data_IF_088724733953
#
_entry.id   IF_088724733953
#
_cell.length_a   1.000
_cell.length_b   1.000
_cell.length_c   1.000
_cell.angle_alpha   90.00
_cell.angle_beta   90.00
_cell.angle_gamma   90.00
#
_symmetry.space_group_name_H-M   'P 1'
#
loop_
_entity.id
_entity.type
_entity.pdbx_description
1 polymer ?
#
# COMPACT_ATOMS: atom_id res chain seq x y z
N UNK A 1 34.04 7.69 32.68
CA UNK A 1 32.60 7.20 33.65
C UNK A 1 31.61 6.94 32.97
N UNK A 2 32.12 5.41 33.67
CA UNK A 2 30.86 4.51 33.13
C UNK A 2 29.31 4.37 33.43
N UNK A 3 28.94 5.23 32.36
CA UNK A 3 27.26 5.23 32.90
C UNK A 3 26.93 3.49 32.71
N UNK A 4 26.61 3.12 34.03
CA UNK A 4 25.86 1.49 33.90
C UNK A 4 24.23 2.47 33.89
N UNK A 5 24.25 1.75 32.58
CA UNK A 5 22.50 1.99 32.25
C UNK A 5 21.94 0.68 33.53
N UNK A 6 21.17 1.21 33.92
CA UNK A 6 20.15 1.08 34.88
C UNK A 6 19.68 -0.68 34.49
N UNK A 7 19.71 -2.11 35.70
CA UNK A 7 19.20 -2.66 34.87
C UNK A 7 17.49 -2.63 34.52
N UNK A 8 16.90 -1.81 34.92
CA UNK A 8 15.32 -1.47 35.03
C UNK A 8 15.02 -0.74 33.23
N UNK A 9 16.17 -0.27 32.90
CA UNK A 9 15.95 0.35 31.44
C UNK A 9 16.52 -0.28 30.69
N UNK A 10 17.45 -1.12 30.87
CA UNK A 10 17.50 -2.38 29.90
C UNK A 10 16.54 -3.36 30.06
N UNK A 11 15.47 -3.67 30.91
CA UNK A 11 14.43 -4.51 30.78
C UNK A 11 13.07 -3.84 29.72
N UNK A 12 12.95 -2.34 29.99
CA UNK A 12 11.95 -1.41 29.53
C UNK A 12 12.64 -1.23 27.80
N UNK A 13 13.98 -1.29 27.73
CA UNK A 13 14.44 -1.55 26.40
C UNK A 13 14.24 -2.42 25.23
N UNK A 14 14.07 -3.91 26.44
CA UNK A 14 14.01 -5.05 25.83
C UNK A 14 12.75 -5.69 25.51
N UNK A 15 11.49 -5.01 26.33
CA UNK A 15 10.14 -5.21 26.43
C UNK A 15 10.06 -4.53 25.17
N UNK A 16 10.08 -3.47 24.89
CA UNK A 16 9.66 -2.54 23.57
C UNK A 16 10.41 -3.43 22.20
N UNK A 17 11.63 -3.62 22.43
CA UNK A 17 12.24 -4.28 21.15
C UNK A 17 11.13 -6.03 21.00
N UNK A 18 10.92 -6.42 21.98
CA UNK A 18 10.15 -7.80 21.83
C UNK A 18 8.53 -7.09 21.47
N UNK A 19 7.93 -6.21 21.94
CA UNK A 19 6.53 -5.74 21.23
C UNK A 19 6.78 -5.52 19.68
N UNK A 20 8.03 -4.70 19.54
CA UNK A 20 7.85 -4.13 18.21
C UNK A 20 7.81 -5.36 17.04
N UNK A 21 8.61 -6.84 17.52
CA UNK A 21 8.97 -7.74 17.03
C UNK A 21 7.62 -8.32 16.93
N UNK A 22 6.92 -8.53 17.72
CA UNK A 22 5.50 -9.19 17.88
C UNK A 22 4.09 -8.36 16.91
N UNK A 23 4.37 -7.07 17.03
CA UNK A 23 3.44 -6.27 16.15
C UNK A 23 4.28 -6.64 14.29
N UNK A 24 5.45 -7.14 14.46
CA UNK A 24 5.70 -6.83 12.74
C UNK A 24 5.04 -7.84 12.69
N UNK A 25 4.36 -9.19 12.30
CA UNK A 25 3.45 -10.09 12.32
C UNK A 25 2.31 -9.90 11.45
N UNK A 26 1.25 -8.58 12.24
CA UNK A 26 0.43 -7.99 11.13
C UNK A 26 1.17 -7.20 10.11
N UNK A 27 1.70 -6.17 10.36
CA UNK A 27 2.37 -5.40 9.08
C UNK A 27 2.57 -6.30 7.82
N UNK A 28 3.10 -7.57 8.10
CA UNK A 28 3.52 -8.03 7.22
C UNK A 28 2.99 -8.78 6.00
N UNK A 29 1.40 -9.09 6.64
CA UNK A 29 0.32 -9.53 5.92
C UNK A 29 -0.69 -8.54 5.06
N UNK A 30 -0.61 -7.36 5.22
CA UNK A 30 -1.01 -6.24 4.88
C UNK A 30 -0.08 -6.06 3.41
N UNK A 31 1.18 -5.82 3.54
CA UNK A 31 1.75 -5.67 2.33
C UNK A 31 1.91 -6.82 1.52
N UNK A 32 1.86 -8.28 2.23
CA UNK A 32 1.87 -9.78 1.39
C UNK A 32 0.23 -9.32 0.16
N UNK A 33 -0.86 -8.92 1.14
CA UNK A 33 -2.04 -9.09 0.12
C UNK A 33 -1.97 -8.08 -1.15
N UNK A 34 -1.30 -7.04 -1.20
CA UNK A 34 -1.42 -6.26 -2.31
C UNK A 34 -0.54 -7.09 -3.41
N UNK A 35 0.52 -7.54 -3.21
CA UNK A 35 1.13 -8.29 -4.43
C UNK A 35 0.46 -9.77 -4.42
N UNK A 36 -0.39 -9.89 -3.76
CA UNK A 36 -0.93 -11.04 -4.93
C UNK A 36 -1.83 -11.31 -5.63
N UNK A 37 -2.21 -10.15 -6.68
CA UNK A 37 -2.78 -9.69 -7.76
C UNK A 37 -1.92 -9.56 -8.89
N UNK A 38 -0.61 -9.36 -8.59
CA UNK A 38 0.35 -9.60 -9.50
C UNK A 38 0.80 -10.22 -10.29
N UNK A 39 0.45 -10.31 -11.84
CA UNK A 39 0.82 -11.10 -12.61
C UNK A 39 -0.27 -11.93 -12.83
N UNK A 40 -1.70 -11.50 -12.12
CA UNK A 40 -2.92 -12.09 -12.55
C UNK A 40 -4.04 -11.62 -13.49
N UNK A 41 -4.79 -11.82 -14.68
CA UNK A 41 -5.32 -11.40 -15.17
C UNK A 41 -6.42 -9.98 -14.21
N UNK A 42 -6.56 -9.16 -14.79
CA UNK A 42 -7.96 -8.13 -14.36
C UNK A 42 -9.00 -8.51 -15.28
N UNK A 43 -10.24 -8.78 -14.16
CA UNK A 43 -11.62 -9.87 -14.62
C UNK A 43 -12.87 -8.30 -14.75
N UNK A 44 -12.04 -7.60 -13.62
CA UNK A 44 -13.21 -5.79 -13.63
C UNK A 44 -12.43 -5.15 -12.98
N UNK A 45 -12.72 -3.79 -13.55
CA UNK A 45 -12.41 -2.67 -13.05
C UNK A 45 -13.70 -1.72 -12.77
N UNK A 46 -13.51 -1.17 -11.76
CA UNK A 46 -14.73 -0.28 -10.87
C UNK A 46 -14.02 0.49 -10.26
N UNK A 47 -14.73 1.85 -10.72
CA UNK A 47 -14.45 3.20 -9.91
C UNK A 47 -15.73 3.48 -8.99
N UNK A 48 -15.23 3.98 -7.80
CA UNK A 48 -16.43 4.39 -6.74
C UNK A 48 -15.70 5.48 -5.71
N UNK A 49 -16.57 6.52 -5.12
CA UNK A 49 -16.71 7.12 -4.45
C UNK A 49 -16.53 8.44 -5.43
N UNK A 50 -16.44 8.27 -6.89
CA UNK A 50 -16.16 9.66 -7.26
C UNK A 50 -17.46 10.16 -7.47
N UNK A 51 -17.31 11.71 -7.55
CA UNK A 51 -18.65 12.45 -7.48
C UNK A 51 -18.97 13.14 -8.55
N UNK A 52 -17.75 14.20 -9.34
CA UNK A 52 -18.35 15.20 -10.19
C UNK A 52 -17.11 14.76 -11.65
N UNK A 53 -16.28 13.12 -11.41
CA UNK A 53 -15.91 12.90 -12.38
C UNK A 53 -16.52 11.48 -12.96
N UNK A 54 -17.05 11.16 -13.94
CA UNK A 54 -17.26 9.97 -14.75
C UNK A 54 -16.34 9.00 -14.85
N UNK A 55 -16.56 7.74 -14.66
CA UNK A 55 -16.15 6.49 -14.54
C UNK A 55 -15.01 6.71 -16.07
N UNK A 56 -16.33 7.28 -17.36
CA UNK A 56 -14.79 7.19 -18.44
C UNK A 56 -14.04 8.13 -18.72
N UNK A 57 -14.30 9.10 -17.39
CA UNK A 57 -13.19 9.92 -18.11
C UNK A 57 -11.49 9.33 -16.90
N UNK A 58 -11.73 8.42 -15.68
CA UNK A 58 -10.76 7.91 -15.45
C UNK A 58 -10.22 6.56 -16.07
N UNK A 59 -10.98 5.79 -16.82
CA UNK A 59 -10.91 4.90 -17.56
C UNK A 59 -9.89 5.24 -18.69
N UNK A 60 -10.10 6.34 -18.99
CA UNK A 60 -9.37 7.17 -20.06
C UNK A 60 -7.95 7.04 -20.08
N UNK A 61 -7.72 7.61 -18.36
CA UNK A 61 -6.16 7.92 -17.59
C UNK A 61 -5.17 7.14 -17.24
N UNK A 62 -5.80 5.76 -17.39
CA UNK A 62 -5.55 4.76 -17.15
C UNK A 62 -5.21 3.53 -18.31
N UNK A 63 -3.94 2.91 -17.88
CA UNK A 63 -4.05 1.32 -18.80
C UNK A 63 -4.68 0.24 -18.47
N UNK A 64 -4.79 0.03 -16.92
CA UNK A 64 -5.69 -0.70 -16.50
C UNK A 64 -7.02 -1.04 -17.15
N UNK A 65 -6.76 -2.36 -17.82
CA UNK A 65 -8.30 -2.82 -18.02
C UNK A 65 -8.55 -3.96 -18.11
N UNK A 66 -10.11 -4.57 -18.38
CA UNK A 66 -10.27 -6.22 -18.11
C UNK A 66 -9.61 -7.20 -19.11
N UNK A 67 -9.06 -8.16 -19.01
CA UNK A 67 -8.03 -8.80 -19.57
C UNK A 67 -6.74 -8.55 -19.78
N UNK A 68 -5.97 -7.82 -19.18
CA UNK A 68 -4.98 -7.55 -18.80
C UNK A 68 -4.58 -8.44 -17.56
N UNK A 69 -2.83 -8.23 -18.20
CA UNK A 69 -1.79 -8.81 -16.69
C UNK A 69 -1.80 -7.81 -15.85
N UNK A 70 -2.22 -7.59 -14.64
CA UNK A 70 -1.87 -6.92 -13.78
C UNK A 70 0.16 -6.70 -13.47
N UNK A 71 0.42 -5.87 -13.91
CA UNK A 71 2.00 -5.51 -13.30
C UNK A 71 2.17 -4.17 -12.54
N UNK A 72 2.98 -4.57 -11.32
CA UNK A 72 3.02 -3.38 -10.78
C UNK A 72 3.67 -1.35 -11.34
N UNK A 73 4.76 -2.07 -12.65
CA UNK A 73 5.19 -0.88 -13.17
C UNK A 73 3.36 -0.16 -13.52
N UNK A 74 2.47 -1.06 -14.35
CA UNK A 74 0.95 -0.40 -14.35
C UNK A 74 0.33 0.33 -13.78
N UNK A 75 0.21 -0.33 -12.38
CA UNK A 75 -0.25 0.20 -11.15
C UNK A 75 0.26 1.41 -10.96
N UNK A 76 1.64 0.99 -10.81
CA UNK A 76 2.43 2.28 -9.90
C UNK A 76 1.87 3.84 -10.74
N UNK A 77 2.04 3.68 -12.33
CA UNK A 77 1.76 4.52 -13.04
C UNK A 77 0.51 4.53 -13.00
N UNK A 78 -0.65 3.79 -13.09
CA UNK A 78 -1.95 5.00 -13.53
C UNK A 78 -2.49 5.66 -11.81
N UNK A 79 -1.69 4.54 -11.00
CA UNK A 79 -1.90 5.84 -9.57
C UNK A 79 -1.74 7.24 -9.79
N UNK A 80 -0.26 7.03 -10.17
CA UNK A 80 0.79 8.40 -10.38
C UNK A 80 -0.17 9.36 -11.48
N UNK A 81 -0.68 8.72 -12.59
CA UNK A 81 -1.68 9.31 -13.47
C UNK A 81 -2.76 9.82 -12.75
N UNK A 82 -3.87 9.33 -11.90
CA UNK A 82 -4.84 9.56 -11.29
C UNK A 82 -4.70 11.20 -10.27
N UNK A 83 -3.37 10.59 -9.00
CA UNK A 83 -3.41 11.87 -8.34
C UNK A 83 -2.46 12.62 -9.33
N UNK A 84 -1.81 12.60 -9.98
CA UNK A 84 -1.74 14.25 -11.24
C UNK A 84 -2.91 14.74 -12.10
N UNK A 85 -3.87 13.99 -11.96
CA UNK A 85 -4.89 15.09 -12.32
C UNK A 85 -5.74 15.69 -11.49
N UNK A 86 -4.86 16.17 -10.40
CA UNK A 86 -5.75 16.76 -9.27
C UNK A 86 -7.31 16.75 -9.13
N UNK A 87 -7.61 15.12 -9.68
CA UNK A 87 -9.08 15.30 -9.00
C UNK A 87 -9.15 14.44 -7.71
N UNK A 88 -8.04 13.61 -6.90
CA UNK A 88 -8.05 13.07 -5.93
C UNK A 88 -7.02 13.48 -5.10
N UNK A 89 -7.58 13.98 -3.55
CA UNK A 89 -6.11 14.15 -2.66
C UNK A 89 -6.30 13.60 -1.39
N UNK A 90 -4.90 12.87 -1.20
CA UNK A 90 -4.50 11.50 -0.46
C UNK A 90 -4.70 12.19 1.31
#
# INVERSE_FOLDING_TARGET
>A
MKRIFSPILKGILLAILVGLLFYSGELTQILSKRSDFLGKTIKEVKFKGNKNTPDADLESMIEIKVGKILTKRILDRDLKNLFNSGFFIL
#
